data_IF_554620838993
#
_entry.id   IF_554620838993
#
_cell.length_a   1.000
_cell.length_b   1.000
_cell.length_c   1.000
_cell.angle_alpha   90.00
_cell.angle_beta   90.00
_cell.angle_gamma   90.00
#
_symmetry.space_group_name_H-M   'P 1'
#
loop_
_entity.id
_entity.type
_entity.pdbx_description
1 polymer ?
#
# COMPACT_ATOMS: atom_id res chain seq x y z
N UNK A 1 1.66 16.12 22.32
CA UNK A 1 1.85 15.86 20.74
C UNK A 1 0.73 16.48 19.81
N UNK A 2 1.04 17.03 18.65
CA UNK A 2 0.36 17.80 17.59
C UNK A 2 0.35 17.27 16.66
N UNK A 3 -0.81 16.93 15.51
CA UNK A 3 -0.28 16.88 14.15
C UNK A 3 -1.47 17.57 13.28
N UNK A 4 -1.18 18.04 12.35
CA UNK A 4 -1.69 18.72 11.15
C UNK A 4 -1.23 19.48 10.01
N UNK A 5 -1.72 18.60 9.35
CA UNK A 5 -1.71 17.83 7.61
C UNK A 5 -2.74 18.86 6.56
N UNK A 6 -2.65 19.69 5.47
CA UNK A 6 -3.43 19.73 4.50
C UNK A 6 -3.13 20.13 3.08
N UNK A 7 -4.57 19.32 2.21
CA UNK A 7 -3.87 19.14 0.97
C UNK A 7 -5.25 19.89 0.61
N UNK A 8 -4.65 20.59 -0.51
CA UNK A 8 -5.51 21.59 -1.67
C UNK A 8 -5.17 20.84 -2.74
N UNK A 9 -4.69 20.19 -3.11
CA UNK A 9 -4.98 19.58 -4.78
C UNK A 9 -6.07 18.13 -4.96
N UNK A 10 -7.22 18.65 -5.39
CA UNK A 10 -8.11 17.50 -5.61
C UNK A 10 -7.91 16.37 -6.41
N UNK A 11 -6.43 16.35 -6.86
CA UNK A 11 -5.72 15.04 -7.74
C UNK A 11 -5.30 14.41 -6.12
N UNK A 12 -4.66 15.08 -5.63
CA UNK A 12 -3.82 14.33 -4.07
C UNK A 12 -5.22 13.90 -3.56
N UNK A 13 -6.15 14.77 -2.86
CA UNK A 13 -7.32 14.46 -2.08
C UNK A 13 -8.20 13.11 -2.62
N UNK A 14 -8.26 13.01 -3.89
CA UNK A 14 -8.91 11.82 -4.30
C UNK A 14 -7.94 10.36 -4.39
N UNK A 15 -6.79 10.49 -4.78
CA UNK A 15 -5.49 9.56 -4.53
C UNK A 15 -5.47 9.34 -2.98
N UNK A 16 -5.42 10.32 -1.83
CA UNK A 16 -5.61 9.86 -0.61
C UNK A 16 -6.44 8.78 -0.57
N UNK A 17 -8.12 9.23 -0.80
CA UNK A 17 -9.17 8.70 -0.65
C UNK A 17 -8.80 6.96 -1.32
N UNK A 18 -8.60 7.12 -1.95
CA UNK A 18 -8.04 5.92 -2.96
C UNK A 18 -7.15 4.88 -2.04
N UNK A 19 -6.27 5.46 -1.50
CA UNK A 19 -5.12 4.59 -0.64
C UNK A 19 -5.97 4.02 0.74
N UNK A 20 -6.63 4.95 1.18
CA UNK A 20 -7.51 4.59 3.06
C UNK A 20 -8.64 3.87 1.91
N UNK A 21 -9.24 3.27 1.17
CA UNK A 21 -10.19 2.68 0.49
C UNK A 21 -9.26 1.28 0.21
N UNK A 22 -8.18 1.44 -0.38
CA UNK A 22 -7.36 0.45 -0.38
C UNK A 22 -7.12 -0.75 0.95
N UNK A 23 -6.58 -0.03 2.11
CA UNK A 23 -6.31 -0.57 2.87
C UNK A 23 -7.75 -0.71 4.06
N UNK A 24 -8.89 0.12 3.87
CA UNK A 24 -10.39 -0.48 4.05
C UNK A 24 -10.65 -2.04 4.01
N UNK A 25 -10.10 -2.16 2.78
CA UNK A 25 -10.48 -3.42 1.94
C UNK A 25 -8.90 -4.87 2.21
N UNK A 26 -8.45 -4.33 2.91
CA UNK A 26 -7.08 -5.32 3.25
C UNK A 26 -7.15 -5.20 5.51
N UNK A 27 -7.56 -4.43 5.78
CA UNK A 27 -7.64 -4.26 6.72
C UNK A 27 -8.52 -3.55 7.71
N UNK A 28 -9.28 -4.29 8.79
CA UNK A 28 -10.23 -3.57 9.68
C UNK A 28 -10.03 -2.17 10.64
N UNK A 29 -8.65 -2.06 10.70
CA UNK A 29 -7.36 -1.20 11.37
C UNK A 29 -6.43 -1.41 10.79
N UNK A 30 -5.74 0.46 10.62
CA UNK A 30 -4.43 0.56 10.11
C UNK A 30 -3.53 1.32 11.55
N UNK A 31 -2.35 0.78 11.12
CA UNK A 31 -0.81 1.73 11.89
C UNK A 31 -0.61 2.73 10.76
N UNK A 32 -0.96 4.20 11.63
CA UNK A 32 -0.42 5.42 10.77
C UNK A 32 0.63 5.89 11.91
N UNK A 33 2.34 6.06 10.89
CA UNK A 33 3.23 6.48 11.54
C UNK A 33 3.25 7.91 11.39
N UNK A 34 2.88 8.63 11.51
CA UNK A 34 3.69 10.62 11.68
C UNK A 34 4.90 10.98 12.21
N UNK A 35 5.88 11.03 10.74
CA UNK A 35 7.64 11.51 11.06
C UNK A 35 7.43 12.81 10.55
N UNK A 36 8.52 13.41 10.40
CA UNK A 36 8.94 14.74 9.81
C UNK A 36 8.88 15.03 8.44
N UNK A 37 9.88 13.53 8.00
CA UNK A 37 10.25 13.41 6.60
C UNK A 37 9.16 12.44 6.03
N UNK A 38 8.33 11.41 6.97
CA UNK A 38 7.58 10.84 5.90
C UNK A 38 6.24 10.12 6.91
N UNK A 39 5.07 10.05 6.51
CA UNK A 39 3.74 9.16 7.33
C UNK A 39 3.36 8.28 6.36
N UNK A 40 3.81 7.08 7.04
CA UNK A 40 3.06 5.55 6.74
C UNK A 40 2.14 5.28 7.23
N UNK A 41 1.37 4.09 6.64
CA UNK A 41 -0.25 3.50 6.84
C UNK A 41 0.47 2.33 6.78
N UNK A 42 0.35 1.43 7.59
CA UNK A 42 0.52 -0.53 7.91
C UNK A 42 -0.78 -0.80 8.16
N UNK A 43 -1.36 -1.60 6.97
CA UNK A 43 -2.50 -2.51 7.05
C UNK A 43 -1.89 -4.16 7.12
N UNK A 44 -1.88 -4.57 8.55
CA UNK A 44 -2.00 -5.80 8.55
C UNK A 44 -2.48 -6.93 9.44
N UNK A 45 -3.15 -7.66 8.73
CA UNK A 45 -4.19 -8.14 9.76
C UNK A 45 -3.50 -9.48 10.21
N UNK A 46 -3.96 -10.10 11.60
CA UNK A 46 -3.62 -10.84 12.39
C UNK A 46 -3.49 -12.41 11.86
N UNK A 47 -2.34 -13.13 11.89
CA UNK A 47 -2.10 -14.26 12.18
C UNK A 47 -3.29 -15.30 11.16
N UNK A 48 -3.12 -15.40 9.82
CA UNK A 48 -4.56 -16.31 9.72
C UNK A 48 -5.29 -15.94 8.82
N UNK A 49 -5.30 -14.61 8.20
CA UNK A 49 -5.49 -13.70 7.38
C UNK A 49 -5.63 -14.06 6.08
N UNK A 50 -6.08 -13.94 5.59
CA UNK A 50 -6.13 -13.95 3.87
C UNK A 50 -5.88 -12.62 2.99
N UNK A 51 -5.43 -11.56 4.20
CA UNK A 51 -4.62 -10.09 3.82
C UNK A 51 -3.76 -10.06 4.17
N UNK A 52 -2.90 -9.56 2.74
CA UNK A 52 -1.29 -9.76 2.38
C UNK A 52 -1.01 -8.25 3.31
N UNK A 53 0.39 -8.13 3.90
CA UNK A 53 0.96 -7.31 4.93
C UNK A 53 1.21 -6.15 3.55
N UNK A 54 0.59 -4.92 3.54
CA UNK A 54 0.35 -3.49 3.01
C UNK A 54 1.09 -2.46 3.89
N UNK A 55 2.23 -1.81 3.46
CA UNK A 55 2.52 -0.69 3.53
C UNK A 55 2.38 0.69 2.90
N UNK A 56 2.21 2.38 3.09
CA UNK A 56 1.95 2.76 2.46
C UNK A 56 2.97 3.77 2.78
N UNK A 57 3.79 4.54 1.98
CA UNK A 57 4.59 5.74 2.25
C UNK A 57 4.20 6.84 1.60
N UNK A 58 4.21 8.11 2.42
CA UNK A 58 3.81 9.73 2.01
C UNK A 58 5.20 10.11 2.41
N UNK A 59 5.38 11.03 1.55
CA UNK A 59 6.58 12.19 1.84
C UNK A 59 5.53 13.29 1.68
N UNK A 60 5.72 13.75 2.95
CA UNK A 60 4.96 14.83 3.78
C UNK A 60 4.79 16.65 2.87
N UNK A 61 6.57 16.26 2.66
CA UNK A 61 6.47 17.66 2.01
C UNK A 61 6.17 17.97 0.17
N UNK A 62 6.10 16.56 -0.34
CA UNK A 62 5.18 16.49 -1.67
C UNK A 62 4.22 16.71 -1.67
N UNK A 63 3.31 16.10 -0.52
CA UNK A 63 2.18 15.61 -0.67
C UNK A 63 1.15 16.61 0.12
N UNK A 64 1.58 17.36 1.13
CA UNK A 64 0.75 18.31 1.80
C UNK A 64 1.10 19.42 1.68
N UNK A 65 0.69 20.16 1.24
CA UNK A 65 0.61 22.02 1.41
C UNK A 65 0.85 23.12 2.53
N UNK A 66 0.38 22.33 3.68
CA UNK A 66 0.73 22.62 4.99
C UNK A 66 1.04 20.86 5.95
N UNK A 67 1.88 20.77 6.73
CA UNK A 67 2.43 19.82 7.74
C UNK A 67 3.03 20.57 8.83
N UNK A 68 2.44 20.22 9.92
CA UNK A 68 2.96 20.71 11.51
C UNK A 68 2.93 19.31 12.31
N UNK A 69 4.07 18.77 12.62
CA UNK A 69 3.76 17.48 13.68
C UNK A 69 4.87 18.25 15.24
N UNK A 70 4.11 17.66 15.90
CA UNK A 70 5.16 17.71 16.96
C UNK A 70 4.86 15.82 18.00
N UNK A 71 5.69 15.39 17.96
CA UNK A 71 6.33 14.35 18.36
C UNK A 71 5.94 14.06 19.65
N UNK A 72 6.02 12.96 20.47
CA UNK A 72 6.03 12.74 21.86
C UNK A 72 7.76 13.17 21.90
N UNK A 73 8.54 12.62 21.55
CA UNK A 73 9.69 13.57 21.88
C UNK A 73 10.78 14.15 21.21
N UNK A 74 11.38 15.22 21.62
CA UNK A 74 12.16 16.51 20.78
C UNK A 74 13.01 16.07 20.56
N UNK A 75 13.76 15.02 20.99
CA UNK A 75 15.35 14.95 20.99
C UNK A 75 15.55 14.01 20.22
N UNK A 76 14.88 12.56 20.28
CA UNK A 76 14.66 11.10 19.61
C UNK A 76 14.06 11.39 18.65
N UNK A 77 13.94 10.90 17.29
CA UNK A 77 12.78 10.83 16.26
C UNK A 77 11.66 11.01 16.34
N UNK A 78 10.86 12.48 16.32
CA UNK A 78 9.71 13.19 17.10
C UNK A 78 8.79 12.34 15.93
N UNK A 79 8.21 10.95 16.57
CA UNK A 79 7.00 10.49 15.90
C UNK A 79 5.63 10.33 17.01
N UNK A 80 4.64 10.34 15.97
CA UNK A 80 3.34 9.79 16.89
C UNK A 80 3.02 8.65 15.83
N UNK A 81 2.58 7.61 16.75
CA UNK A 81 1.94 6.14 16.82
C UNK A 81 0.93 6.16 16.78
N UNK A 82 -0.88 6.27 15.87
CA UNK A 82 -2.02 6.10 15.89
C UNK A 82 -2.62 4.47 15.01
N UNK A 83 -3.61 4.06 16.15
CA UNK A 83 -4.08 2.80 15.48
C UNK A 83 -5.31 3.80 15.07
N UNK A 84 -5.87 3.43 13.69
CA UNK A 84 -7.25 4.09 12.87
C UNK A 84 -8.03 3.40 12.38
N UNK A 85 -9.18 3.06 12.91
CA UNK A 85 -10.41 2.28 12.08
C UNK A 85 -10.41 2.82 10.54
N UNK A 86 -10.03 1.54 9.45
CA UNK A 86 -9.94 2.32 8.06
C UNK A 86 -11.32 2.33 7.54
N UNK A 87 -12.57 1.72 7.90
CA UNK A 87 -13.75 2.12 7.44
C UNK A 87 -13.96 3.41 7.56
N UNK A 88 -14.36 4.23 9.13
CA UNK A 88 -14.68 5.32 9.67
C UNK A 88 -13.34 6.32 8.72
N UNK A 89 -12.10 6.52 8.79
CA UNK A 89 -11.42 7.27 8.08
C UNK A 89 -12.09 7.01 6.60
N UNK A 90 -12.21 5.96 5.55
CA UNK A 90 -12.82 6.22 4.31
C UNK A 90 -13.80 6.78 3.98
N UNK A 91 -14.85 6.52 5.17
CA UNK A 91 -16.43 6.75 5.16
C UNK A 91 -16.46 8.74 5.46
N UNK A 92 -15.45 8.97 6.64
CA UNK A 92 -14.76 10.65 7.01
C UNK A 92 -14.41 11.40 5.61
N UNK A 93 -13.87 11.02 4.52
CA UNK A 93 -13.14 11.38 3.31
C UNK A 93 -14.15 11.18 2.28
N UNK A 94 -15.17 10.22 2.21
CA UNK A 94 -16.20 9.89 0.91
C UNK A 94 -16.21 11.29 0.26
N UNK A 95 -16.21 12.41 0.86
CA UNK A 95 -16.42 13.60 0.23
C UNK A 95 -15.21 14.06 -0.92
N UNK A 96 -14.17 13.96 -0.81
CA UNK A 96 -13.36 13.78 -1.20
C UNK A 96 -13.52 13.44 -2.67
N UNK A 97 -14.35 12.99 -3.30
CA UNK A 97 -15.00 12.20 -5.04
C UNK A 97 -15.92 13.37 -5.41
N UNK A 98 -15.73 14.67 -4.43
CA UNK A 98 -16.76 15.80 -5.01
C UNK A 98 -16.36 17.08 -5.27
N UNK A 99 -14.90 17.31 -6.29
CA UNK A 99 -14.67 18.30 -6.12
C UNK A 99 -14.11 18.90 -4.92
N UNK A 100 -13.21 18.59 -4.35
CA UNK A 100 -12.86 19.14 -2.85
C UNK A 100 -12.02 20.58 -3.24
N UNK A 101 -11.66 20.94 -2.29
CA UNK A 101 -11.57 22.81 -2.29
C UNK A 101 -10.16 22.54 -1.62
N UNK A 102 -10.22 21.57 -0.32
CA UNK A 102 -9.58 20.92 0.71
C UNK A 102 -9.59 20.42 1.89
N UNK A 103 -8.62 19.60 1.97
CA UNK A 103 -8.57 18.87 3.28
C UNK A 103 -7.77 18.56 4.72
N UNK A 104 -8.16 18.58 5.14
CA UNK A 104 -7.34 19.24 6.54
C UNK A 104 -7.76 18.06 7.36
N UNK A 105 -6.57 17.31 7.76
CA UNK A 105 -6.33 16.82 8.97
C UNK A 105 -5.52 16.95 10.20
N UNK A 106 -6.12 16.94 11.57
CA UNK A 106 -5.83 17.26 12.45
C UNK A 106 -5.63 16.42 13.61
N UNK A 107 -4.81 16.22 14.33
CA UNK A 107 -5.08 15.32 16.01
C UNK A 107 -5.67 16.37 16.81
N UNK A 108 -6.95 15.48 17.30
CA UNK A 108 -7.46 16.37 18.40
C UNK A 108 -7.90 15.73 19.93
N UNK A 109 -8.01 15.77 20.90
CA UNK A 109 -8.24 15.13 21.96
C UNK A 109 -9.73 16.07 22.34
N UNK A 110 -10.57 15.13 22.24
CA UNK A 110 -12.21 15.64 22.74
C UNK A 110 -11.70 14.87 24.12
N UNK A 111 -13.47 14.06 24.05
CA UNK A 111 -13.34 13.16 24.86
C UNK A 111 -12.46 12.16 24.95
N UNK A 112 -11.69 11.40 23.55
CA UNK A 112 -11.16 10.29 23.20
C UNK A 112 -10.07 11.04 22.37
N UNK A 113 -8.87 10.44 21.92
CA UNK A 113 -8.13 11.26 20.64
C UNK A 113 -8.76 10.79 19.41
N UNK A 114 -9.00 12.01 18.69
CA UNK A 114 -9.41 11.66 17.31
C UNK A 114 -8.68 12.11 16.33
N UNK A 115 -8.75 11.48 15.03
CA UNK A 115 -8.32 12.38 13.89
C UNK A 115 -9.29 13.33 13.09
N UNK A 116 -9.51 14.40 13.31
CA UNK A 116 -10.39 15.11 12.90
C UNK A 116 -9.76 15.60 11.45
N UNK A 117 -11.30 14.77 10.63
CA UNK A 117 -11.08 15.70 8.69
C UNK A 117 -12.25 16.23 8.73
N UNK A 118 -11.35 17.44 8.03
CA UNK A 118 -12.12 19.09 7.88
C UNK A 118 -12.14 19.15 6.39
N UNK A 119 -13.01 19.20 5.99
CA UNK A 119 -13.17 18.98 4.43
C UNK A 119 -14.15 20.46 3.72
N UNK A 120 -13.66 20.80 2.47
CA UNK A 120 -14.65 21.73 2.10
C UNK A 120 -14.63 20.84 0.73
N UNK A 121 -16.08 21.02 0.02
CA UNK A 121 -16.01 20.66 -1.32
C UNK A 121 -17.38 21.82 -1.79
N UNK A 122 -17.25 21.65 -3.15
CA UNK A 122 -18.20 21.99 -4.11
C UNK A 122 -19.55 21.09 -4.03
N UNK A 123 -20.20 21.69 -4.64
CA UNK A 123 -21.79 20.92 -4.53
C UNK A 123 -22.16 21.06 -6.00
N UNK A 124 -22.46 20.22 -6.74
CA UNK A 124 -22.55 20.52 -8.25
C UNK A 124 -24.09 21.10 -8.16
N UNK A 125 -24.86 20.92 -7.62
CA UNK A 125 -26.40 21.56 -7.41
C UNK A 125 -26.64 22.78 -6.95
N UNK A 126 -25.62 23.55 -6.56
CA UNK A 126 -25.43 24.85 -6.43
C UNK A 126 -24.40 25.39 -5.40
N UNK A 127 -24.22 26.88 -6.31
CA UNK A 127 -23.05 27.44 -6.10
C UNK A 127 -22.46 27.45 -4.77
N UNK A 128 -23.00 26.61 -3.89
CA UNK A 128 -22.68 26.82 -2.33
C UNK A 128 -21.49 25.66 -1.79
N UNK A 129 -20.38 25.92 -1.39
CA UNK A 129 -19.48 25.12 -0.90
C UNK A 129 -19.89 24.08 0.57
N UNK A 130 -19.93 23.11 0.53
CA UNK A 130 -20.56 22.08 1.80
C UNK A 130 -19.22 21.80 2.49
N UNK A 131 -18.78 22.33 3.60
CA UNK A 131 -18.32 21.60 4.72
C UNK A 131 -18.45 20.76 5.38
N UNK A 132 -17.68 19.91 5.42
CA UNK A 132 -18.03 18.90 6.78
C UNK A 132 -16.74 18.59 7.15
N UNK A 133 -17.28 18.44 8.75
CA UNK A 133 -15.86 17.72 9.88
C UNK A 133 -16.14 16.66 10.49
N UNK A 134 -15.26 15.47 10.34
CA UNK A 134 -15.86 13.97 10.98
C UNK A 134 -14.58 14.34 11.69
N UNK A 135 -14.91 13.87 12.98
CA UNK A 135 -14.47 13.12 13.92
C UNK A 135 -13.92 11.65 14.24
N UNK A 136 -12.61 11.44 13.66
CA UNK A 136 -12.33 9.58 13.99
C UNK A 136 -11.98 9.13 14.80
N UNK A 137 -12.78 8.39 15.74
CA UNK A 137 -11.89 7.77 17.01
C UNK A 137 -10.41 7.28 16.56
N UNK A 138 -9.31 7.49 17.17
CA UNK A 138 -7.99 6.76 17.01
C UNK A 138 -7.70 6.10 18.21
N UNK A 139 -6.72 5.48 18.51
CA UNK A 139 -5.86 5.02 19.66
C UNK A 139 -4.93 5.27 19.36
N UNK A 140 -4.32 6.03 20.46
CA UNK A 140 -2.75 6.42 20.41
C UNK A 140 -1.81 5.02 20.88
N UNK A 141 -0.64 5.12 20.18
CA UNK A 141 -0.14 3.79 20.83
C UNK A 141 0.71 3.94 21.14
N UNK A 142 1.15 3.36 23.14
CA UNK A 142 2.25 4.34 23.96
C UNK A 142 3.58 3.51 23.13
N UNK A 143 4.45 4.37 23.44
CA UNK A 143 5.89 4.07 23.37
C UNK A 143 6.09 2.64 23.41
N UNK A 144 6.03 1.71 24.66
CA UNK A 144 6.37 0.43 24.79
C UNK A 144 6.08 -0.38 23.86
N UNK A 145 4.85 0.01 22.98
CA UNK A 145 4.19 -0.56 22.13
C UNK A 145 4.65 -1.03 20.44
N UNK A 146 5.53 0.42 20.62
CA UNK A 146 6.15 0.84 19.26
C UNK A 146 6.94 -0.62 18.55
N UNK A 147 7.98 -1.25 19.09
CA UNK A 147 8.53 -2.02 18.37
C UNK A 147 7.66 -3.09 17.51
N UNK A 148 6.71 -3.29 17.88
CA UNK A 148 5.41 -4.37 17.66
C UNK A 148 5.07 -3.88 15.98
N UNK A 149 4.96 -2.42 16.31
CA UNK A 149 4.58 -1.53 14.97
C UNK A 149 5.06 -0.96 14.40
N UNK A 150 6.61 -1.45 13.72
CA UNK A 150 8.04 -1.46 13.49
C UNK A 150 7.23 -1.17 11.53
N UNK A 151 7.63 -0.49 10.55
CA UNK A 151 7.13 -0.40 9.66
C UNK A 151 8.47 -1.49 8.87
N UNK A 152 7.59 -2.17 8.29
CA UNK A 152 8.24 -3.35 6.86
C UNK A 152 9.47 -2.23 6.25
N UNK A 153 10.22 -3.29 6.77
CA UNK A 153 12.13 -3.20 5.95
C UNK A 153 11.14 -3.27 3.82
N UNK A 154 11.49 -2.39 3.08
CA UNK A 154 11.85 -3.04 1.75
C UNK A 154 12.66 -4.65 1.76
N UNK A 155 12.05 -5.69 1.38
CA UNK A 155 13.26 -6.44 1.02
C UNK A 155 14.45 -6.54 -0.29
N UNK A 156 15.76 -7.05 0.30
CA UNK A 156 16.80 -7.08 -0.74
C UNK A 156 15.57 -8.31 -1.74
N UNK A 157 15.76 -8.17 -3.53
CA UNK A 157 14.72 -9.05 -4.25
C UNK A 157 16.19 -9.58 -5.33
N UNK A 158 15.97 -10.48 -5.59
CA UNK A 158 16.93 -10.76 -6.48
C UNK A 158 16.54 -10.19 -8.29
N UNK A 159 15.03 -10.19 -8.23
CA UNK A 159 15.27 -9.70 -9.10
C UNK A 159 13.65 -8.46 -9.23
N UNK A 160 13.79 -7.17 -9.91
CA UNK A 160 12.75 -6.65 -9.59
C UNK A 160 12.20 -6.23 -11.26
N UNK A 161 10.93 -6.76 -11.69
CA UNK A 161 10.57 -6.19 -12.79
C UNK A 161 9.75 -5.40 -12.94
N UNK A 162 9.51 -4.00 -14.03
CA UNK A 162 8.41 -3.12 -13.79
C UNK A 162 7.42 -4.26 -15.35
N UNK A 163 5.88 -4.31 -14.30
CA UNK A 163 4.84 -4.28 -14.97
C UNK A 163 3.92 -3.15 -15.23
N UNK A 164 4.00 -3.14 -16.92
CA UNK A 164 3.07 -1.99 -17.23
C UNK A 164 1.63 -2.01 -16.99
N UNK A 165 0.80 -2.83 -16.09
CA UNK A 165 -0.58 -3.03 -16.20
C UNK A 165 -0.61 -3.91 -14.99
N UNK A 166 -1.35 -3.31 -14.07
CA UNK A 166 -1.91 -4.10 -12.26
C UNK A 166 -3.13 -4.82 -13.64
N UNK A 167 -4.02 -3.97 -13.92
CA UNK A 167 -5.29 -4.59 -14.10
C UNK A 167 -5.14 -5.80 -15.53
N UNK A 168 -4.27 -5.74 -15.85
CA UNK A 168 -4.14 -7.36 -16.93
C UNK A 168 -3.76 -8.64 -16.17
N UNK A 169 -2.89 -8.26 -14.76
CA UNK A 169 -2.33 -8.85 -13.62
C UNK A 169 -4.03 -9.21 -13.05
N UNK A 170 -4.39 -8.58 -12.16
CA UNK A 170 -5.92 -8.34 -11.80
C UNK A 170 -6.51 -9.55 -12.35
N UNK A 171 -7.16 -9.41 -13.39
CA UNK A 171 -7.97 -10.00 -14.70
C UNK A 171 -7.26 -11.49 -14.44
N UNK A 172 -6.21 -11.86 -14.64
CA UNK A 172 -5.90 -13.15 -14.60
C UNK A 172 -5.67 -13.31 -13.16
N UNK A 173 -5.69 -13.02 -12.27
CA UNK A 173 -5.51 -13.47 -10.99
C UNK A 173 -6.86 -13.78 -10.37
N UNK A 174 -7.48 -12.89 -10.65
CA UNK A 174 -8.91 -13.20 -10.38
C UNK A 174 -9.45 -14.39 -11.05
N UNK A 175 -9.14 -14.86 -12.05
CA UNK A 175 -9.94 -16.28 -12.53
C UNK A 175 -8.78 -17.43 -12.02
N UNK A 176 -7.92 -17.23 -11.82
CA UNK A 176 -6.69 -18.58 -11.55
C UNK A 176 -7.05 -18.78 -9.94
N UNK A 177 -7.36 -17.45 -8.95
CA UNK A 177 -7.84 -17.71 -7.36
C UNK A 177 -8.65 -19.23 -7.28
N UNK A 178 -9.67 -19.18 -8.30
CA UNK A 178 -11.08 -20.27 -8.26
C UNK A 178 -10.32 -21.40 -9.03
N UNK A 179 -9.46 -21.86 -9.52
CA UNK A 179 -8.27 -22.95 -9.86
C UNK A 179 -7.18 -23.76 -9.20
N UNK A 180 -6.66 -22.44 -8.50
CA UNK A 180 -5.79 -23.20 -7.35
C UNK A 180 -5.23 -22.25 -6.53
N UNK A 181 -5.05 -22.78 -5.12
CA UNK A 181 -5.03 -22.35 -4.45
C UNK A 181 -3.55 -21.63 -4.16
N UNK A 182 -2.42 -21.77 -5.17
CA UNK A 182 -1.02 -21.38 -5.32
C UNK A 182 -1.41 -20.53 -6.68
N UNK A 183 0.32 -20.01 -6.62
CA UNK A 183 0.20 -19.36 -7.90
C UNK A 183 2.22 -18.56 -7.80
N UNK A 184 2.83 -19.63 -8.78
CA UNK A 184 3.82 -19.16 -8.63
C UNK A 184 4.20 -18.09 -9.57
N UNK A 185 5.05 -17.39 -9.62
CA UNK A 185 6.04 -16.06 -10.06
C UNK A 185 7.32 -16.66 -10.53
N UNK A 186 7.38 -16.30 -11.61
CA UNK A 186 8.67 -16.78 -12.05
C UNK A 186 9.09 -15.65 -13.10
N UNK A 187 10.25 -15.41 -12.86
CA UNK A 187 10.72 -13.92 -13.32
C UNK A 187 12.47 -14.31 -14.46
N UNK A 188 13.13 -13.93 -15.51
CA UNK A 188 13.65 -14.19 -16.26
C UNK A 188 14.86 -12.86 -15.99
N UNK A 189 16.00 -12.46 -16.19
CA UNK A 189 16.79 -10.96 -16.18
C UNK A 189 16.58 -10.94 -17.33
N UNK A 190 16.06 -11.61 -18.66
CA UNK A 190 15.60 -11.20 -20.20
C UNK A 190 14.51 -10.37 -20.08
N UNK A 191 13.55 -9.92 -18.85
CA UNK A 191 12.28 -8.90 -19.00
C UNK A 191 11.67 -9.84 -19.59
N UNK A 192 11.63 -11.46 -18.85
CA UNK A 192 10.36 -12.25 -18.90
C UNK A 192 9.85 -13.00 -17.49
N UNK A 193 8.33 -12.43 -17.68
CA UNK A 193 7.95 -12.86 -15.97
C UNK A 193 6.80 -14.32 -16.39
N UNK A 194 6.51 -15.31 -16.20
CA UNK A 194 5.75 -16.25 -16.38
C UNK A 194 5.07 -16.38 -14.92
N UNK A 195 3.74 -16.61 -14.94
CA UNK A 195 2.52 -16.61 -14.20
C UNK A 195 1.84 -18.18 -13.69
N UNK A 196 2.32 -19.08 -13.45
CA UNK A 196 2.19 -20.77 -13.42
C UNK A 196 1.35 -21.09 -12.59
N UNK A 197 0.05 -21.26 -13.00
CA UNK A 197 -0.57 -22.07 -11.82
C UNK A 197 -1.05 -23.69 -11.94
N UNK A 198 -0.49 -24.48 -11.09
CA UNK A 198 -1.04 -25.61 -11.83
C UNK A 198 -2.20 -26.40 -10.70
N UNK A 199 -2.74 -27.08 -11.27
CA UNK A 199 -4.20 -27.70 -10.82
C UNK A 199 -4.32 -29.51 -11.76
N UNK A 200 -4.96 -30.26 -10.60
CA UNK A 200 -5.12 -31.39 -10.93
C UNK A 200 -5.47 -32.07 -12.78
N UNK A 201 -6.34 -31.14 -13.28
CA UNK A 201 -6.61 -31.27 -14.54
C UNK A 201 -5.76 -30.42 -15.60
N UNK A 202 -4.92 -29.12 -15.31
CA UNK A 202 -4.80 -28.59 -16.09
C UNK A 202 -3.12 -27.68 -15.38
N UNK A 203 -2.43 -27.30 -16.49
CA UNK A 203 -1.53 -26.52 -16.29
C UNK A 203 -1.67 -25.01 -16.50
N UNK A 204 -1.68 -23.79 -16.24
CA UNK A 204 -2.45 -22.66 -16.36
C UNK A 204 -0.83 -21.77 -16.46
N UNK A 205 -0.37 -21.10 -17.65
CA UNK A 205 0.94 -20.63 -17.83
C UNK A 205 0.49 -19.20 -18.15
N UNK A 206 0.69 -18.16 -17.83
CA UNK A 206 1.02 -16.88 -18.60
C UNK A 206 2.53 -16.29 -18.74
N UNK A 207 2.62 -15.81 -19.81
CA UNK A 207 3.29 -15.26 -20.41
C UNK A 207 3.80 -13.83 -20.53
N UNK A 208 4.40 -13.11 -19.56
CA UNK A 208 4.27 -11.40 -19.98
C UNK A 208 6.17 -11.42 -20.38
N UNK A 209 5.98 -10.56 -21.41
CA UNK A 209 7.22 -10.03 -22.27
C UNK A 209 7.28 -9.51 -22.37
N UNK A 210 9.24 -8.64 -22.63
CA UNK A 210 9.34 -7.30 -22.93
C UNK A 210 9.24 -6.13 -21.83
N UNK A 211 8.98 -6.96 -20.44
CA UNK A 211 9.30 -6.14 -19.47
C UNK A 211 11.02 -5.31 -18.75
N UNK A 212 10.66 -4.27 -18.80
CA UNK A 212 11.34 -3.59 -18.04
C UNK A 212 12.06 -3.95 -16.02
N UNK A 213 13.41 -3.89 -16.54
CA UNK A 213 14.27 -4.74 -15.75
C UNK A 213 14.62 -3.38 -14.69
N UNK A 214 14.10 -3.53 -13.74
CA UNK A 214 14.83 -2.96 -12.08
C UNK A 214 16.05 -2.98 -12.03
N UNK A 215 16.10 -3.69 -10.87
CA UNK A 215 17.65 -4.31 -10.51
C UNK A 215 17.46 -5.45 -10.27
N UNK A 216 18.84 -6.26 -10.49
CA UNK A 216 19.41 -7.43 -10.56
C UNK A 216 20.17 -7.35 -9.73
N UNK A 217 20.01 -8.24 -7.82
CA UNK A 217 21.24 -8.74 -7.06
C UNK A 217 21.27 -9.89 -7.41
N UNK A 218 22.57 -10.29 -8.24
CA UNK A 218 22.71 -11.92 -8.14
C UNK A 218 23.31 -12.68 -7.09
N UNK A 219 22.67 -13.55 -6.35
CA UNK A 219 23.75 -14.04 -5.39
C UNK A 219 25.05 -14.27 -5.74
N UNK A 220 26.38 -14.47 -4.84
CA UNK A 220 27.01 -14.62 -4.99
C UNK A 220 27.66 -15.89 -5.90
N UNK A 221 27.23 -16.91 -6.17
CA UNK A 221 27.17 -18.09 -7.06
C UNK A 221 26.73 -17.53 -8.34
N UNK A 222 25.97 -17.14 -8.75
CA UNK A 222 25.31 -17.07 -10.14
C UNK A 222 25.84 -15.76 -10.64
N UNK A 223 26.54 -15.21 -10.73
CA UNK A 223 27.76 -14.20 -11.58
C UNK A 223 27.84 -14.98 -12.82
N UNK A 224 28.17 -16.27 -12.87
CA UNK A 224 28.58 -16.47 -14.19
C UNK A 224 27.21 -17.36 -14.80
N UNK A 225 26.42 -17.37 -15.00
CA UNK A 225 25.28 -17.90 -15.56
C UNK A 225 24.77 -16.49 -16.46
N UNK A 226 24.43 -16.93 -18.00
CA UNK A 226 23.90 -15.99 -19.04
C UNK A 226 22.42 -15.62 -19.13
N UNK A 227 21.78 -15.85 -17.92
CA UNK A 227 20.62 -15.96 -17.34
C UNK A 227 20.55 -15.87 -15.95
N UNK A 228 19.89 -15.04 -15.36
CA UNK A 228 19.67 -15.24 -13.77
C UNK A 228 18.42 -14.99 -13.72
N UNK A 229 17.62 -16.30 -13.22
CA UNK A 229 16.08 -16.76 -12.99
C UNK A 229 15.80 -16.44 -11.46
N UNK A 230 14.49 -16.48 -11.36
CA UNK A 230 13.99 -16.24 -9.93
C UNK A 230 12.36 -16.53 -9.71
N UNK A 231 12.33 -17.66 -9.12
CA UNK A 231 10.79 -18.12 -8.70
C UNK A 231 10.28 -17.80 -7.18
N UNK A 232 9.22 -17.61 -6.99
CA UNK A 232 8.65 -17.59 -5.79
C UNK A 232 6.90 -18.39 -6.09
N UNK A 233 6.35 -19.23 -5.36
CA UNK A 233 5.29 -19.38 -4.96
C UNK A 233 4.63 -19.04 -3.78
N UNK A 234 3.41 -18.32 -4.10
CA UNK A 234 2.39 -17.31 -3.42
C UNK A 234 1.36 -18.05 -3.18
N UNK A 235 0.31 -17.72 -1.98
CA UNK A 235 -1.29 -17.98 -2.02
C UNK A 235 -1.64 -17.15 -2.88
N UNK A 236 -2.90 -17.33 -3.86
CA UNK A 236 -3.33 -17.03 -5.02
C UNK A 236 -4.54 -16.35 -4.44
N UNK A 237 -4.86 -16.34 -2.97
CA UNK A 237 -6.20 -15.74 -2.59
C UNK A 237 -5.73 -14.42 -2.17
N UNK A 238 -4.57 -14.57 -1.16
CA UNK A 238 -3.55 -13.36 -0.83
C UNK A 238 -3.73 -12.32 -1.71
N UNK A 239 -3.23 -12.66 -3.10
CA UNK A 239 -2.82 -12.20 -3.99
C UNK A 239 -3.77 -11.21 -4.91
N UNK A 240 -4.98 -12.09 -4.87
CA UNK A 240 -6.11 -11.61 -5.39
C UNK A 240 -6.71 -10.44 -4.65
N UNK A 241 -6.92 -11.01 -2.96
CA UNK A 241 -6.92 -9.43 -1.96
C UNK A 241 -5.99 -8.59 -2.47
N UNK A 242 -5.30 -8.22 -2.23
CA UNK A 242 -4.46 -6.85 -3.17
C UNK A 242 -4.53 -6.35 -4.27
N UNK A 243 -5.18 -7.35 -5.72
CA UNK A 243 -5.31 -6.62 -6.54
C UNK A 243 -6.65 -6.14 -6.94
N UNK A 244 -7.32 -6.81 -5.69
CA UNK A 244 -8.73 -6.08 -6.26
C UNK A 244 -8.95 -5.34 -4.95
N UNK A 245 -8.52 -5.50 -4.01
CA UNK A 245 -8.14 -3.85 -2.90
C UNK A 245 -7.90 -3.05 -3.98
N UNK A 246 -6.48 -3.08 -4.59
CA UNK A 246 -6.00 -1.75 -5.46
C UNK A 246 -7.25 -0.91 -6.06
N UNK A 247 -8.11 0.44 -5.64
CA UNK A 247 -8.88 1.15 -6.37
C UNK A 247 -7.99 1.99 -7.16
N UNK A 248 -6.78 2.50 -7.42
CA UNK A 248 -5.61 3.98 -7.44
C UNK A 248 -5.62 3.28 -9.21
N UNK A 249 -5.95 4.37 -9.97
CA UNK A 249 -5.60 3.72 -11.48
C UNK A 249 -3.68 4.22 -11.48
N UNK A 250 -3.27 3.01 -10.65
CA UNK A 250 -1.43 2.95 -11.61
C UNK A 250 -0.77 2.90 -12.18
N UNK A 251 -0.13 3.61 -13.46
CA UNK A 251 0.71 2.89 -14.15
C UNK A 251 1.71 2.43 -13.77
N UNK A 252 2.38 1.94 -13.25
CA UNK A 252 3.92 1.60 -12.76
C UNK A 252 3.38 0.58 -11.34
N UNK A 253 3.74 -0.80 -11.89
CA UNK A 253 3.49 -2.09 -10.60
C UNK A 253 5.27 -2.17 -11.06
N UNK A 254 5.99 -2.22 -9.79
CA UNK A 254 6.92 -3.77 -9.73
C UNK A 254 7.14 -4.87 -8.97
N UNK A 255 7.19 -5.51 -9.19
CA UNK A 255 7.38 -7.42 -9.18
C UNK A 255 8.79 -7.53 -8.24
N UNK A 256 9.15 -7.63 -7.39
CA UNK A 256 10.39 -8.06 -6.67
C UNK A 256 10.21 -9.37 -6.43
N UNK A 257 10.73 -10.59 -7.00
CA UNK A 257 11.33 -11.60 -6.29
C UNK A 257 12.27 -12.04 -5.47
N UNK A 258 11.96 -12.35 -4.37
CA UNK A 258 12.97 -13.27 -2.94
C UNK A 258 13.18 -14.55 -3.14
N UNK A 259 14.26 -14.95 -4.09
CA UNK A 259 14.24 -16.80 -4.49
C UNK A 259 13.26 -17.63 -3.21
N UNK A 260 12.27 -18.25 -2.98
CA UNK A 260 11.48 -18.85 -2.40
C UNK A 260 11.47 -19.01 -0.93
N UNK A 261 11.31 -17.14 -0.58
CA UNK A 261 10.98 -16.39 0.42
C UNK A 261 9.82 -15.65 0.85
N UNK A 262 9.73 -15.11 -0.66
CA UNK A 262 8.72 -13.69 -0.05
C UNK A 262 8.69 -13.67 -1.79
N UNK A 263 7.86 -12.45 -2.63
CA UNK A 263 7.00 -11.62 -3.45
C UNK A 263 7.25 -10.10 -2.52
N UNK A 264 7.25 -9.18 -3.20
CA UNK A 264 7.47 -7.65 -3.19
C UNK A 264 6.72 -6.61 -4.29
N UNK A 265 5.50 -6.24 -3.79
CA UNK A 265 5.23 -6.00 -4.74
C UNK A 265 5.10 -4.52 -4.62
N UNK A 266 5.39 -3.15 -5.74
CA UNK A 266 5.82 -2.24 -5.26
C UNK A 266 4.79 -1.16 -6.17
N UNK A 267 3.95 -0.69 -6.14
CA UNK A 267 3.09 0.66 -6.64
C UNK A 267 3.54 2.11 -6.45
N UNK A 268 4.06 2.40 -7.56
CA UNK A 268 4.38 4.28 -7.64
C UNK A 268 3.11 4.87 -8.60
N UNK A 269 2.59 5.12 -7.10
CA UNK A 269 1.48 6.14 -7.64
C UNK A 269 1.58 7.02 -8.30
N UNK A 270 2.91 7.83 -7.38
CA UNK A 270 3.13 9.16 -7.63
C UNK A 270 4.92 9.41 -7.26
N UNK A 271 5.74 10.88 -7.53
CA UNK A 271 6.59 10.87 -6.98
C UNK A 271 5.88 11.60 -5.37
N UNK A 272 7.02 10.79 -4.19
CA UNK A 272 6.56 10.71 -3.08
C UNK A 272 5.55 10.03 -2.36
N UNK A 273 5.19 9.18 -3.17
CA UNK A 273 3.82 8.25 -2.68
C UNK A 273 4.34 6.85 -3.38
N UNK A 274 4.10 5.90 -2.73
CA UNK A 274 4.25 4.46 -2.72
C UNK A 274 3.57 3.67 -1.47
N UNK A 275 2.92 2.24 -2.54
CA UNK A 275 2.40 1.10 -1.92
C UNK A 275 2.87 0.29 -1.95
N UNK A 276 3.45 -0.61 -0.84
CA UNK A 276 4.39 -1.54 -1.04
C UNK A 276 3.54 -2.98 -0.53
N UNK A 277 3.34 -3.85 -1.17
CA UNK A 277 2.97 -5.18 -0.30
C UNK A 277 4.01 -6.32 -0.09
N UNK A 278 3.81 -7.42 0.69
CA UNK A 278 5.27 -8.31 0.63
C UNK A 278 3.59 -9.56 1.07
N UNK A 279 4.09 -10.46 0.01
CA UNK A 279 3.37 -11.69 -0.02
C UNK A 279 4.48 -12.88 0.34
N UNK A 280 4.73 -13.59 1.02
CA UNK A 280 5.29 -14.68 1.83
C UNK A 280 5.16 -15.88 0.92
N UNK A 281 6.34 -16.16 0.88
CA UNK A 281 6.33 -18.06 0.07
C UNK A 281 5.01 -18.30 0.66
N UNK A 282 4.76 -19.79 -0.12
CA UNK A 282 3.77 -20.98 0.38
C UNK A 282 4.65 -21.90 0.44
N UNK A 283 5.18 -22.66 1.32
CA UNK A 283 5.66 -24.27 0.91
C UNK A 283 4.87 -25.20 0.47
N UNK A 284 5.22 -25.64 -1.14
CA UNK A 284 4.29 -26.79 -1.58
C UNK A 284 4.86 -28.11 -0.81
#
# INVERSE_FOLDING_TARGET
MKFRAMMQDPEYMREFLYIIQTLSKLAKACVMKISMDKVYFVANEESGSTAPLVWVEIDPKQYFAEYAMQGVDSENDPHIVLNIPTLNLGTALSLLRNNPSYCKLKLTNLQFPCLTVDIDAATKSSDKSRRAMHHVPVDVIPRCDWPHFAVPTIPECKLVLNVPSNRLIRGLIDKIKNLSPTIIFYATSAGEMNLVAETDMATITTRYQNLELRTINPGDGEKSKEQIEASCSVDCKKTALFFSALQIPSTELSCGIADDRLIHLEVNVREGVTIHSKLPAVCI
#
